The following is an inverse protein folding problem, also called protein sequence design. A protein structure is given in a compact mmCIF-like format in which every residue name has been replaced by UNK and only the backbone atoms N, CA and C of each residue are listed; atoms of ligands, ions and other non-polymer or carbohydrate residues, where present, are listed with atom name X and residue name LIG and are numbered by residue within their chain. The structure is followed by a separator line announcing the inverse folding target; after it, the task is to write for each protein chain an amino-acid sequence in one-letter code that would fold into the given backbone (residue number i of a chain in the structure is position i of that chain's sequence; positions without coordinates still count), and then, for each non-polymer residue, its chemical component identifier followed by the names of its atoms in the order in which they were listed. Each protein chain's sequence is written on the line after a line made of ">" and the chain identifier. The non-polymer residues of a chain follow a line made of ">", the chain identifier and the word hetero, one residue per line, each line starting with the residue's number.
data_IF_017323090179
#
_entry.id   IF_017323090179
#
_cell.length_a   1.000
_cell.length_b   1.000
_cell.length_c   1.000
_cell.angle_alpha   90.00
_cell.angle_beta   90.00
_cell.angle_gamma   90.00
#
_symmetry.space_group_name_H-M   'P 1'
#
loop_
_entity.id
_entity.type
_entity.pdbx_description
1 polymer ?
#
# COMPACT_ATOMS: atom_id res chain seq x y z
N UNK A 1 3.72 6.12 -1.84
CA UNK A 1 3.87 4.55 -2.27
C UNK A 1 5.42 4.78 -2.38
N UNK A 2 5.66 3.93 -1.73
CA UNK A 2 7.04 3.96 -2.57
C UNK A 2 7.59 3.03 -3.64
N UNK A 3 8.20 3.54 -4.62
CA UNK A 3 8.48 3.76 -5.89
C UNK A 3 10.10 2.55 -6.00
N UNK A 4 9.76 1.38 -6.37
CA UNK A 4 11.57 1.11 -6.70
C UNK A 4 11.94 1.39 -7.74
N UNK A 5 13.23 2.08 -7.84
CA UNK A 5 14.13 2.67 -9.01
C UNK A 5 14.18 1.03 -9.99
N UNK A 6 13.87 0.95 -11.40
CA UNK A 6 14.86 0.09 -11.87
C UNK A 6 16.46 -0.23 -11.48
N UNK A 7 16.37 -1.39 -11.59
CA UNK A 7 18.21 -1.78 -11.29
C UNK A 7 18.50 -3.23 -11.61
N UNK A 8 19.96 -3.06 -12.08
CA UNK A 8 20.17 -4.86 -12.84
C UNK A 8 20.92 -5.74 -11.32
N UNK A 9 20.11 -6.94 -11.19
CA UNK A 9 20.57 -7.84 -10.19
C UNK A 9 21.89 -7.90 -10.39
N UNK A 10 22.11 -8.80 -9.51
CA UNK A 10 23.92 -9.76 -9.40
C UNK A 10 23.75 -10.16 -10.29
N UNK A 11 22.54 -11.06 -10.89
CA UNK A 11 22.72 -12.25 -11.49
C UNK A 11 22.85 -11.58 -13.34
N UNK A 12 22.40 -10.53 -13.69
CA UNK A 12 22.48 -9.34 -15.02
C UNK A 12 21.07 -9.46 -14.94
N UNK A 13 19.95 -9.88 -14.59
CA UNK A 13 18.85 -9.67 -14.93
C UNK A 13 18.02 -8.56 -14.59
N UNK A 14 17.74 -7.96 -15.56
CA UNK A 14 17.40 -6.20 -15.48
C UNK A 14 15.72 -5.91 -14.86
N UNK A 15 15.70 -5.59 -13.47
CA UNK A 15 14.60 -5.24 -12.85
C UNK A 15 14.22 -3.85 -13.48
N UNK A 16 12.68 -4.08 -13.82
CA UNK A 16 11.82 -2.53 -14.14
C UNK A 16 11.41 -2.10 -12.69
N UNK A 17 11.44 -1.08 -13.29
CA UNK A 17 10.44 -0.37 -11.79
C UNK A 17 9.30 -0.66 -11.30
N UNK A 18 8.91 -0.59 -10.20
CA UNK A 18 7.31 -1.27 -9.64
C UNK A 18 7.37 -0.29 -8.65
N UNK A 19 5.81 -0.11 -8.77
CA UNK A 19 4.97 0.02 -6.96
C UNK A 19 5.20 -0.87 -5.91
N UNK A 20 5.65 -1.24 -4.53
CA UNK A 20 5.17 -1.65 -3.56
C UNK A 20 4.58 -1.12 -2.81
N UNK A 21 3.09 -1.97 -2.28
CA UNK A 21 2.20 -1.73 -1.61
C UNK A 21 2.70 -1.84 -0.78
N UNK A 22 1.77 -1.35 0.71
CA UNK A 22 1.71 -1.73 2.04
C UNK A 22 1.56 -3.55 2.24
N UNK A 23 2.27 -3.66 3.25
CA UNK A 23 1.44 -5.75 3.17
C UNK A 23 -0.36 -5.57 3.41
N UNK A 24 -0.89 -6.01 2.72
CA UNK A 24 -2.26 -6.01 2.83
C UNK A 24 -3.44 -5.30 1.59
N UNK A 25 -2.47 -4.37 0.99
CA UNK A 25 -3.16 -2.96 0.33
C UNK A 25 -3.72 -3.89 -1.09
N UNK A 26 -2.82 -4.73 -1.65
CA UNK A 26 -2.80 -5.59 -2.72
C UNK A 26 -4.33 -5.94 -2.80
N UNK A 27 -4.69 -6.65 -1.69
CA UNK A 27 -6.37 -7.51 -1.52
C UNK A 27 -7.24 -6.57 -1.42
N UNK A 28 -7.07 -5.29 -0.42
CA UNK A 28 -7.87 -4.10 -0.63
C UNK A 28 -8.65 -3.28 -2.08
N UNK A 29 -7.27 -2.83 -2.18
CA UNK A 29 -7.53 -2.30 -3.99
C UNK A 29 -8.38 -3.40 -4.71
N UNK A 30 -8.39 -5.10 -4.69
CA UNK A 30 -8.90 -5.85 -5.46
C UNK A 30 -9.72 -5.73 -5.33
N UNK A 31 -10.89 -5.56 -3.92
CA UNK A 31 -11.98 -5.41 -3.03
C UNK A 31 -12.19 -4.17 -3.78
N UNK A 32 -11.24 -3.13 -3.64
CA UNK A 32 -12.54 -1.50 -4.55
C UNK A 32 -12.62 -1.64 -5.68
N UNK A 33 -11.38 -2.72 -6.38
CA UNK A 33 -11.99 -2.26 -7.45
C UNK A 33 -12.96 -3.12 -8.42
N UNK A 34 -13.51 -4.29 -7.29
CA UNK A 34 -14.01 -5.36 -8.23
C UNK A 34 -15.78 -4.64 -7.59
N UNK A 35 -15.49 -3.60 -6.68
CA UNK A 35 -16.80 -2.71 -5.90
C UNK A 35 -17.15 -1.82 -6.99
N UNK A 36 -16.07 -1.03 -7.18
CA UNK A 36 -16.21 0.00 -8.36
C UNK A 36 -16.65 -0.41 -9.34
N UNK A 37 -16.01 -1.76 -10.18
CA UNK A 37 -16.76 -2.43 -11.47
C UNK A 37 -17.85 -2.89 -11.24
N UNK A 38 -18.82 -3.39 -10.51
CA UNK A 38 -19.82 -3.68 -9.95
C UNK A 38 -20.72 -2.48 -9.44
N UNK A 39 -20.54 -1.07 -9.11
CA UNK A 39 -21.44 -0.57 -8.93
C UNK A 39 -21.05 0.55 -9.74
N UNK A 40 -20.28 0.45 -11.00
CA UNK A 40 -20.38 1.24 -12.76
C UNK A 40 -21.16 0.54 -13.12
N UNK A 41 -20.97 -0.93 -13.31
CA UNK A 41 -21.38 -2.01 -14.10
C UNK A 41 -22.89 -1.94 -13.72
N UNK A 42 -23.52 -2.21 -13.11
CA UNK A 42 -24.63 -1.66 -12.71
C UNK A 42 -25.55 -0.51 -12.91
N UNK A 43 -24.62 0.47 -12.93
CA UNK A 43 -25.26 1.87 -13.56
C UNK A 43 -25.04 1.86 -15.27
N UNK A 44 -24.33 1.09 -15.78
CA UNK A 44 -23.68 0.77 -17.36
C UNK A 44 -24.18 -0.65 -17.83
N UNK A 45 -25.25 -1.23 -17.12
CA UNK A 45 -25.97 -2.23 -18.12
C UNK A 45 -26.31 -1.66 -19.15
N UNK A 46 -26.16 -1.02 -19.93
CA UNK A 46 -26.70 -0.64 -21.34
C UNK A 46 -25.22 -0.27 -21.57
N UNK A 47 -24.03 -0.56 -21.68
CA UNK A 47 -22.88 0.05 -22.89
C UNK A 47 -21.95 -0.91 -22.60
N UNK A 48 -21.84 -1.90 -23.77
CA UNK A 48 -20.97 -3.15 -24.06
C UNK A 48 -20.19 -3.02 -25.23
N UNK A 49 -19.42 -2.42 -25.47
CA UNK A 49 -18.50 -2.43 -26.63
C UNK A 49 -18.76 -1.13 -28.36
N UNK A 50 -18.06 0.01 -27.83
CA UNK A 50 -17.65 0.14 -29.45
C UNK A 50 -16.52 1.25 -28.84
N UNK A 51 -15.46 1.07 -29.83
CA UNK A 51 -14.02 1.89 -29.93
C UNK A 51 -14.94 2.81 -30.87
N UNK A 52 -15.71 3.85 -30.88
CA UNK A 52 -15.98 4.95 -31.33
C UNK A 52 -16.50 6.36 -30.55
N UNK A 53 -15.67 7.24 -30.73
CA UNK A 53 -16.21 8.57 -30.49
C UNK A 53 -17.51 8.95 -29.38
N UNK A 54 -17.45 8.42 -28.44
CA UNK A 54 -18.55 8.87 -27.67
C UNK A 54 -19.40 10.52 -27.83
N UNK A 55 -20.63 10.39 -27.52
CA UNK A 55 -21.47 11.74 -28.24
C UNK A 55 -20.52 12.90 -27.39
N UNK A 56 -20.12 13.99 -27.90
CA UNK A 56 -19.64 15.27 -27.24
C UNK A 56 -20.25 15.56 -26.67
N UNK A 57 -19.98 16.12 -25.10
CA UNK A 57 -21.54 16.90 -24.54
C UNK A 57 -21.28 18.13 -25.09
N UNK A 58 -22.75 18.74 -26.13
CA UNK A 58 -23.10 19.81 -26.37
C UNK A 58 -23.07 20.70 -25.06
N UNK A 59 -22.30 21.44 -25.24
CA UNK A 59 -22.29 22.87 -24.08
C UNK A 59 -23.66 23.17 -23.97
N UNK A 60 -24.31 22.93 -23.13
CA UNK A 60 -25.58 23.37 -22.21
C UNK A 60 -25.40 25.02 -22.38
N UNK A 61 -25.94 25.79 -22.88
CA UNK A 61 -25.84 26.95 -21.91
C UNK A 61 -24.93 27.84 -21.37
N UNK A 62 -23.97 28.43 -21.91
CA UNK A 62 -23.15 29.27 -21.23
C UNK A 62 -23.91 30.27 -20.28
N UNK A 63 -24.14 30.50 -19.25
CA UNK A 63 -24.66 32.03 -18.64
C UNK A 63 -23.58 32.67 -17.47
N UNK A 64 -23.93 34.12 -18.22
CA UNK A 64 -22.78 35.22 -17.89
C UNK A 64 -22.90 35.35 -16.23
N UNK A 65 -22.14 34.04 -15.19
CA UNK A 65 -21.93 34.44 -14.13
C UNK A 65 -20.74 35.26 -13.91
N UNK A 66 -20.83 36.52 -13.74
CA UNK A 66 -19.18 37.28 -13.49
C UNK A 66 -19.31 37.26 -11.90
N UNK A 67 -18.12 36.61 -11.38
CA UNK A 67 -17.44 36.52 -10.20
C UNK A 67 -16.36 38.02 -10.32
N UNK A 68 -17.44 39.07 -9.45
CA UNK A 68 -16.57 39.93 -8.68
C UNK A 68 -15.21 39.29 -7.93
N UNK A 69 -13.78 39.68 -8.63
CA UNK A 69 -12.86 39.52 -7.64
C UNK A 69 -12.59 40.28 -6.82
N UNK A 70 -13.42 40.11 -5.42
CA UNK A 70 -13.39 40.65 -4.11
C UNK A 70 -11.83 40.46 -3.85
N UNK A 71 -11.25 40.83 -3.83
CA UNK A 71 -9.91 40.93 -3.46
C UNK A 71 -9.55 40.13 -2.42
N UNK A 72 -8.66 39.72 -2.70
CA UNK A 72 -7.98 38.65 -1.30
C UNK A 72 -8.19 39.38 -0.04
N UNK A 73 -9.07 38.76 0.90
CA UNK A 73 -8.64 38.86 2.26
C UNK A 73 -8.32 37.49 2.29
N UNK A 74 -6.28 37.38 2.82
CA UNK A 74 -5.78 36.68 3.23
C UNK A 74 -6.25 35.88 4.07
N UNK A 75 -6.41 34.58 4.02
CA UNK A 75 -6.63 33.81 5.18
C UNK A 75 -5.64 34.21 6.34
N UNK A 76 -6.08 35.05 7.46
CA UNK A 76 -5.79 35.71 8.79
C UNK A 76 -5.03 34.36 8.94
N UNK A 77 -4.36 34.20 9.24
CA UNK A 77 -2.68 33.37 9.97
C UNK A 77 -3.60 32.68 11.27
N UNK A 78 -3.73 31.62 10.45
CA UNK A 78 -4.33 30.94 11.67
C UNK A 78 -2.95 30.66 12.57
N UNK A 79 -2.51 31.27 13.17
CA UNK A 79 -1.48 31.20 14.14
C UNK A 79 -1.69 29.77 14.95
N UNK A 80 -1.05 28.14 15.41
CA UNK A 80 -1.22 26.87 15.25
C UNK A 80 -0.94 27.56 17.44
N UNK A 81 -1.87 27.26 18.05
CA UNK A 81 -1.86 27.19 18.83
C UNK A 81 -1.04 26.15 19.65
N UNK A 82 -0.22 26.66 20.92
CA UNK A 82 1.29 25.31 21.19
C UNK A 82 0.38 24.38 22.10
N UNK A 83 0.15 22.98 20.89
CA UNK A 83 -0.32 21.42 21.80
C UNK A 83 0.10 21.19 22.71
N UNK A 84 0.38 21.69 24.09
CA UNK A 84 0.71 21.07 25.37
C UNK A 84 1.21 19.65 24.72
N UNK A 85 2.75 19.43 25.10
CA UNK A 85 3.22 17.69 24.78
C UNK A 85 3.28 16.99 26.16
N UNK A 86 2.60 16.55 26.10
CA UNK A 86 2.74 15.67 27.79
C UNK A 86 3.84 14.26 27.27
N UNK A 87 4.47 13.98 27.79
CA UNK A 87 5.51 12.76 28.13
C UNK A 87 4.43 11.58 27.77
N UNK A 88 4.43 10.89 26.93
CA UNK A 88 4.26 9.79 26.61
C UNK A 88 5.01 8.68 27.59
N UNK A 89 4.68 7.99 28.31
CA UNK A 89 5.86 6.82 28.92
C UNK A 89 5.51 5.96 28.28
N UNK A 90 6.40 4.77 27.32
CA UNK A 90 6.41 3.83 27.21
C UNK A 90 6.94 2.62 27.85
N UNK A 91 5.80 1.56 28.40
CA UNK A 91 6.08 0.38 29.24
C UNK A 91 7.12 -0.22 28.68
N UNK A 92 8.37 -0.79 29.61
CA UNK A 92 9.12 -1.63 28.89
C UNK A 92 8.81 -2.71 28.97
N UNK A 93 8.76 -3.68 27.97
CA UNK A 93 8.61 -5.19 27.86
C UNK A 93 9.21 -5.54 28.67
N UNK A 94 8.52 -6.56 29.87
CA UNK A 94 9.02 -7.61 30.80
C UNK A 94 9.85 -8.57 30.03
N UNK A 95 11.49 -9.05 30.66
CA UNK A 95 12.14 -9.50 30.08
C UNK A 95 11.43 -11.08 29.73
N UNK A 96 11.06 -12.02 28.82
CA UNK A 96 10.81 -12.90 28.80
C UNK A 96 12.39 -14.61 29.06
N UNK A 97 11.67 -15.23 30.12
CA UNK A 97 12.32 -16.25 29.65
C UNK A 97 12.28 -17.17 28.62
N UNK A 98 14.05 -17.14 28.63
CA UNK A 98 14.75 -17.99 27.15
C UNK A 98 13.58 -19.45 27.58
N UNK A 99 13.17 -19.76 26.43
CA UNK A 99 12.66 -21.63 26.26
C UNK A 99 13.28 -22.30 26.05
N UNK A 100 13.84 -23.53 26.49
CA UNK A 100 14.83 -24.72 26.25
C UNK A 100 14.97 -24.98 25.31
N UNK A 101 16.17 -24.74 24.66
CA UNK A 101 16.11 -25.31 23.05
C UNK A 101 15.88 -26.83 22.91
N UNK A 102 15.37 -27.75 22.29
CA UNK A 102 15.15 -28.94 22.43
C UNK A 102 16.67 -29.84 22.00
N UNK A 103 17.70 -30.55 22.72
CA UNK A 103 18.54 -31.13 22.20
C UNK A 103 18.20 -32.59 21.78
N UNK A 104 18.32 -32.55 20.62
CA UNK A 104 18.64 -34.48 19.65
C UNK A 104 19.61 -34.83 19.82
N UNK A 105 20.06 -36.04 21.03
CA UNK A 105 20.64 -37.07 20.78
C UNK A 105 20.59 -38.60 19.91
N UNK A 106 21.42 -38.22 19.34
CA UNK A 106 21.50 -39.82 18.82
C UNK A 106 22.35 -40.87 19.27
N UNK A 107 22.09 -42.13 19.01
CA UNK A 107 22.87 -43.02 19.61
C UNK A 107 23.99 -43.25 18.89
N UNK A 108 25.19 -42.92 18.79
CA UNK A 108 26.79 -43.32 18.32
C UNK A 108 26.74 -45.17 18.30
N UNK A 109 26.38 -45.55 17.42
CA UNK A 109 26.80 -47.33 17.65
C UNK A 109 28.24 -47.29 17.12
N UNK A 110 29.01 -47.43 18.65
CA UNK A 110 30.76 -48.10 18.35
C UNK A 110 30.89 -48.89 17.33
N UNK A 111 30.07 -49.80 17.80
CA UNK A 111 30.23 -51.14 17.39
C UNK A 111 30.03 -51.51 15.84
N UNK A 112 29.97 -50.62 15.17
CA UNK A 112 30.21 -50.56 13.87
C UNK A 112 30.88 -49.82 13.39
N UNK A 113 32.13 -49.18 14.24
CA UNK A 113 33.13 -49.29 13.97
C UNK A 113 34.38 -49.84 13.76
N UNK A 114 34.31 -50.69 14.44
CA UNK A 114 35.67 -51.63 14.98
C UNK A 114 35.06 -53.04 14.13
N UNK A 115 34.77 -53.13 13.23
CA UNK A 115 34.38 -54.22 12.26
C UNK A 115 35.01 -54.30 10.78
N UNK A 116 36.46 -54.47 11.22
CA UNK A 116 37.57 -54.51 10.65
C UNK A 116 39.15 -54.93 10.08
N UNK A 117 39.23 -56.35 10.70
CA UNK A 117 40.18 -57.22 10.74
C UNK A 117 40.33 -58.14 9.20
#
# INVERSE_FOLDING_TARGET
>A
MPFVRPYVRSDGTPVRGHYRWAPGARREMTVFAVFGLVVLGFSHAGGQDESGAGPQPRPTVSYPIRFDQTTRKSPGDAVPRPTVSYPIKFDTPKPRRAAPTPTVSYPIDLSALGGGR
#
